data_IF_646680981641
#
_entry.id   IF_646680981641
#
_cell.length_a   1.000
_cell.length_b   1.000
_cell.length_c   1.000
_cell.angle_alpha   90.00
_cell.angle_beta   90.00
_cell.angle_gamma   90.00
#
_symmetry.space_group_name_H-M   'P 1'
#
loop_
_entity.id
_entity.type
_entity.pdbx_description
1 polymer ?
#
# COMPACT_ATOMS: atom_id res chain seq x y z
N UNK A 1 -4.99 7.28 -13.54
CA UNK A 1 -3.83 8.63 -13.58
C UNK A 1 -2.41 8.60 -14.86
N UNK A 2 -3.32 9.97 -15.07
CA UNK A 2 -2.63 9.99 -17.27
C UNK A 2 -0.94 10.90 -16.78
N UNK A 3 -0.10 10.20 -17.99
CA UNK A 3 1.32 10.24 -17.50
C UNK A 3 1.39 11.86 -17.36
N UNK A 4 1.28 12.85 -18.16
CA UNK A 4 1.21 14.06 -18.75
C UNK A 4 1.33 14.23 -17.12
N UNK A 5 0.06 14.36 -16.39
CA UNK A 5 -0.13 14.93 -14.52
C UNK A 5 1.11 14.16 -13.76
N UNK A 6 1.78 13.61 -13.78
CA UNK A 6 3.25 13.00 -12.91
C UNK A 6 3.96 14.14 -13.44
N UNK A 7 4.41 15.07 -13.98
CA UNK A 7 5.36 15.83 -14.48
C UNK A 7 5.00 17.44 -13.92
N UNK A 8 4.02 17.66 -13.39
CA UNK A 8 3.22 18.88 -13.61
C UNK A 8 4.07 19.40 -12.04
N UNK A 9 4.05 20.45 -11.47
CA UNK A 9 4.75 21.33 -10.17
C UNK A 9 3.94 20.58 -9.50
N UNK A 10 4.47 20.36 -8.27
CA UNK A 10 3.65 19.82 -7.39
C UNK A 10 3.52 18.48 -6.79
N UNK A 11 3.27 16.98 -7.83
CA UNK A 11 2.96 16.02 -7.74
C UNK A 11 4.56 15.38 -6.80
N UNK A 12 3.85 14.72 -5.93
CA UNK A 12 5.05 14.20 -5.03
C UNK A 12 4.79 12.92 -4.75
N UNK A 13 3.61 12.15 -4.96
CA UNK A 13 3.59 10.69 -5.10
C UNK A 13 2.21 10.05 -6.01
N UNK A 14 2.23 8.90 -6.19
CA UNK A 14 0.94 8.29 -6.70
C UNK A 14 0.27 7.70 -5.66
N UNK A 15 -1.15 7.78 -5.81
CA UNK A 15 -2.37 7.47 -4.61
C UNK A 15 -3.57 7.99 -5.39
N UNK A 16 -4.28 7.45 -4.65
CA UNK A 16 -4.78 6.30 -3.86
C UNK A 16 -5.27 4.70 -5.10
N UNK A 17 -4.10 3.99 -5.04
CA UNK A 17 -4.12 2.75 -6.12
C UNK A 17 -4.48 1.17 -5.51
N UNK A 18 -4.62 0.58 -5.88
CA UNK A 18 -4.79 -0.79 -5.83
C UNK A 18 -5.72 -1.81 -6.68
N UNK A 19 -6.23 -3.01 -5.63
CA UNK A 19 -7.20 -3.97 -6.10
C UNK A 19 -8.55 -4.08 -5.21
N UNK A 20 -9.23 -4.11 -5.85
CA UNK A 20 -10.72 -4.23 -5.06
C UNK A 20 -11.44 -5.52 -5.14
N UNK A 21 -11.34 -6.53 -6.43
CA UNK A 21 -11.90 -7.56 -6.62
C UNK A 21 -10.69 -8.50 -7.53
N UNK A 22 -9.66 -7.66 -7.92
CA UNK A 22 -8.47 -8.74 -8.03
C UNK A 22 -8.79 -9.41 -9.32
N UNK A 23 -9.84 -8.49 -10.02
CA UNK A 23 -9.61 -8.78 -11.50
C UNK A 23 -8.73 -8.80 -12.65
N UNK A 24 -8.38 -9.11 -13.87
CA UNK A 24 -7.56 -8.73 -14.98
C UNK A 24 -7.02 -7.32 -15.01
N UNK A 25 -8.45 -6.63 -15.19
CA UNK A 25 -8.41 -5.13 -15.30
C UNK A 25 -7.89 -4.37 -14.23
N UNK A 26 -8.12 -5.08 -13.12
CA UNK A 26 -7.20 -4.28 -11.54
C UNK A 26 -6.00 -4.81 -11.90
N UNK A 27 -5.39 -5.80 -12.42
CA UNK A 27 -3.65 -6.43 -12.46
C UNK A 27 -3.17 -5.43 -13.47
N UNK A 28 -4.08 -5.13 -14.62
CA UNK A 28 -3.65 -4.65 -16.03
C UNK A 28 -3.56 -3.09 -15.63
N UNK A 29 -4.20 -2.21 -14.49
CA UNK A 29 -4.14 -0.87 -14.25
C UNK A 29 -2.95 -0.63 -13.28
N UNK A 30 -3.08 -1.50 -11.93
CA UNK A 30 -1.91 -1.58 -10.76
C UNK A 30 -0.74 -1.50 -11.40
N UNK A 31 -0.68 -2.19 -12.26
CA UNK A 31 0.89 -2.75 -12.92
C UNK A 31 1.25 -1.54 -13.80
N UNK A 32 0.14 -0.51 -14.86
CA UNK A 32 0.66 0.51 -15.56
C UNK A 32 0.94 1.65 -14.74
N UNK A 33 -0.02 1.81 -13.42
CA UNK A 33 0.07 2.84 -11.91
C UNK A 33 1.47 2.87 -11.73
N UNK A 34 1.84 1.37 -11.13
CA UNK A 34 3.31 1.22 -10.61
C UNK A 34 4.49 1.65 -11.50
N UNK A 35 4.48 1.11 -13.09
CA UNK A 35 4.85 1.57 -14.14
C UNK A 35 5.47 2.86 -14.14
N UNK A 36 4.63 3.55 -14.37
CA UNK A 36 4.44 5.40 -14.26
C UNK A 36 5.57 5.81 -13.32
N UNK A 37 4.99 5.29 -11.78
CA UNK A 37 5.12 5.76 -10.66
C UNK A 37 7.04 5.26 -11.06
N UNK A 38 7.67 3.95 -11.25
CA UNK A 38 8.92 4.06 -11.55
C UNK A 38 9.91 4.89 -12.19
N UNK A 39 8.90 4.91 -13.26
CA UNK A 39 9.63 5.91 -14.05
C UNK A 39 10.26 7.38 -13.56
N UNK A 40 9.06 7.86 -12.98
CA UNK A 40 9.41 8.78 -12.29
C UNK A 40 10.12 9.04 -11.12
N UNK A 41 10.24 7.83 -10.69
CA UNK A 41 10.74 7.85 -9.34
C UNK A 41 10.03 8.42 -7.98
N UNK A 42 8.64 7.94 -8.34
CA UNK A 42 7.48 8.39 -7.02
C UNK A 42 7.37 7.35 -6.29
N UNK A 43 6.84 7.93 -4.75
CA UNK A 43 6.23 6.86 -4.08
C UNK A 43 4.93 6.91 -4.51
N UNK A 44 4.16 5.67 -3.94
CA UNK A 44 3.18 4.90 -4.47
C UNK A 44 2.39 4.90 -2.84
N UNK A 45 1.31 5.42 -2.89
CA UNK A 45 0.58 4.67 -1.79
C UNK A 45 -0.48 2.89 -2.32
N UNK A 46 -0.59 2.41 -1.98
CA UNK A 46 -1.58 1.12 -2.11
C UNK A 46 -2.47 1.02 -1.10
N UNK A 47 -4.05 0.69 -1.57
CA UNK A 47 -4.90 -0.12 -0.54
C UNK A 47 -5.04 -0.83 -1.08
N UNK A 48 -5.43 -1.31 0.09
CA UNK A 48 -6.20 -3.29 0.31
C UNK A 48 -7.29 -3.75 -0.21
N UNK A 49 -7.70 -3.82 -0.63
CA UNK A 49 -9.09 -4.79 -1.03
C UNK A 49 -9.52 -4.19 0.27
N UNK A 50 -11.08 -4.13 -0.13
CA UNK A 50 -12.22 -4.56 1.17
C UNK A 50 -12.13 -5.64 1.07
N UNK A 51 -12.34 -6.47 0.56
CA UNK A 51 -13.44 -8.22 0.25
C UNK A 51 -12.18 -9.17 0.54
N UNK A 52 -11.38 -9.80 -0.26
CA UNK A 52 -10.46 -10.69 -0.22
C UNK A 52 -9.05 -9.99 0.04
N UNK A 53 -8.71 -9.38 1.25
CA UNK A 53 -7.76 -8.73 1.62
C UNK A 53 -6.33 -9.37 1.52
N UNK A 54 -6.19 -10.51 1.98
CA UNK A 54 -5.13 -11.34 1.68
C UNK A 54 -4.82 -11.49 0.59
N UNK A 55 -5.83 -12.33 -0.10
CA UNK A 55 -5.41 -12.22 -1.97
C UNK A 55 -4.87 -11.08 -2.68
N UNK A 56 -5.76 -10.20 -2.31
CA UNK A 56 -5.14 -8.56 -2.61
C UNK A 56 -3.88 -8.25 -2.59
N UNK A 57 -3.28 -8.51 -0.58
CA UNK A 57 -1.91 -8.11 -0.19
C UNK A 57 -1.02 -8.69 -0.91
N UNK A 58 -1.46 -10.11 -1.07
CA UNK A 58 -0.39 -10.96 -1.87
C UNK A 58 -0.16 -10.66 -3.25
N UNK A 59 -1.37 -10.10 -3.98
CA UNK A 59 -1.27 -10.11 -4.90
C UNK A 59 -0.69 -8.93 -5.62
N UNK A 60 -0.68 -7.85 -4.79
CA UNK A 60 -0.11 -6.43 -4.17
C UNK A 60 1.35 -6.23 -4.78
N UNK A 61 1.91 -6.97 -3.45
CA UNK A 61 3.18 -7.55 -3.22
C UNK A 61 3.85 -8.08 -4.44
N UNK A 62 3.38 -8.90 -4.95
CA UNK A 62 3.80 -10.22 -6.04
C UNK A 62 3.88 -8.75 -7.64
N UNK A 63 2.66 -7.70 -7.82
CA UNK A 63 2.60 -6.74 -8.57
C UNK A 63 4.00 -6.04 -8.24
N UNK A 64 4.35 -5.94 -7.41
CA UNK A 64 5.80 -4.85 -6.89
C UNK A 64 6.51 -5.36 -7.25
N UNK A 65 6.93 -6.27 -7.32
CA UNK A 65 8.28 -7.46 -7.51
C UNK A 65 8.31 -7.68 -8.88
N UNK A 66 7.20 -7.71 -9.80
CA UNK A 66 6.78 -8.12 -11.22
C UNK A 66 7.44 -6.36 -11.68
N UNK A 67 7.00 -5.45 -11.52
CA UNK A 67 7.44 -4.54 -12.47
C UNK A 67 8.48 -3.96 -11.75
N UNK A 68 9.21 -4.25 -10.80
CA UNK A 68 10.46 -4.08 -10.22
C UNK A 68 10.24 -2.85 -9.68
N UNK A 69 9.82 -2.07 -9.06
CA UNK A 69 9.82 -0.89 -8.53
C UNK A 69 10.43 -1.09 -7.03
N UNK A 70 10.83 -0.13 -6.53
CA UNK A 70 11.79 0.39 -5.61
C UNK A 70 10.38 -0.07 -4.06
N UNK A 71 10.49 -1.33 -3.48
CA UNK A 71 9.40 -1.73 -2.24
C UNK A 71 9.49 -0.29 -1.38
N UNK A 72 10.54 0.03 -0.97
CA UNK A 72 11.12 1.09 0.27
C UNK A 72 10.42 2.47 -0.37
N UNK A 73 9.76 2.61 -1.03
CA UNK A 73 9.08 3.96 -1.91
C UNK A 73 7.24 3.34 -1.83
N UNK A 74 7.27 2.41 -1.35
CA UNK A 74 5.50 1.81 -1.62
C UNK A 74 5.01 1.81 -0.26
N UNK A 75 3.83 2.42 0.19
CA UNK A 75 3.01 2.20 1.14
C UNK A 75 2.04 0.94 0.99
N UNK A 76 1.81 0.16 1.49
CA UNK A 76 0.51 -1.10 1.84
C UNK A 76 -0.54 -0.23 2.72
N UNK A 77 -1.60 0.35 2.58
CA UNK A 77 -2.21 0.95 3.40
C UNK A 77 -3.19 -0.28 3.76
N UNK A 78 -3.92 0.17 4.72
CA UNK A 78 -5.20 -0.23 5.56
C UNK A 78 -5.34 -1.90 6.21
N UNK A 79 -4.08 -2.29 6.41
CA UNK A 79 -2.76 -3.33 6.67
C UNK A 79 -4.29 -3.85 8.00
N UNK A 80 -4.49 -5.23 7.87
CA UNK A 80 -5.30 -5.31 8.78
C UNK A 80 -4.09 -6.63 9.71
N UNK A 81 -4.52 -7.38 11.28
CA UNK A 81 -3.39 -8.61 11.76
C UNK A 81 -3.35 -9.77 11.19
N UNK A 82 -4.01 -9.79 9.74
CA UNK A 82 -3.95 -10.89 9.07
C UNK A 82 -2.93 -10.97 7.87
N UNK A 83 -2.85 -9.55 7.33
CA UNK A 83 -1.73 -8.84 6.25
C UNK A 83 -0.56 -8.61 6.84
N UNK A 84 -0.75 -7.58 7.89
CA UNK A 84 0.42 -7.08 8.06
C UNK A 84 1.52 -7.88 8.13
N UNK A 85 1.54 -9.46 8.82
CA UNK A 85 2.29 -10.39 8.74
C UNK A 85 3.36 -10.85 7.14
N UNK A 86 2.20 -10.43 6.20
CA UNK A 86 2.90 -10.45 4.64
C UNK A 86 3.61 -9.52 4.48
N UNK A 87 3.35 -8.15 4.96
CA UNK A 87 4.07 -7.30 4.41
C UNK A 87 5.38 -6.60 5.34
N UNK A 88 5.98 -7.20 6.47
CA UNK A 88 6.62 -7.30 7.51
C UNK A 88 8.05 -7.66 7.09
N UNK A 89 7.70 -9.01 5.99
CA UNK A 89 8.47 -9.46 5.13
C UNK A 89 9.02 -8.88 3.77
N UNK A 90 8.68 -7.66 3.29
CA UNK A 90 9.18 -7.21 2.56
C UNK A 90 9.80 -5.67 2.92
N UNK A 91 10.49 -4.92 2.07
CA UNK A 91 10.51 -3.47 2.42
C UNK A 91 9.34 -2.46 2.34
N UNK A 92 8.46 -2.22 1.83
CA UNK A 92 7.37 -1.98 2.24
C UNK A 92 6.84 -1.17 3.07
N UNK A 93 6.35 0.00 3.15
CA UNK A 93 5.81 0.60 4.26
C UNK A 93 4.35 0.51 4.84
N UNK A 94 4.43 0.01 5.50
CA UNK A 94 3.21 -0.97 6.81
C UNK A 94 2.24 0.63 7.06
N UNK A 95 1.08 0.54 6.55
CA UNK A 95 0.26 1.64 6.42
C UNK A 95 -1.22 1.24 7.47
N UNK A 96 -1.41 1.80 8.21
CA UNK A 96 -2.27 1.56 9.86
C UNK A 96 -2.73 2.59 9.93
N UNK A 97 -4.14 2.34 8.78
CA UNK A 97 -5.41 3.22 10.06
C UNK A 97 -5.97 3.59 11.30
N UNK A 98 -5.90 4.13 12.02
CA UNK A 98 -6.85 4.45 13.18
C UNK A 98 -8.43 4.71 13.28
N UNK A 99 -9.01 3.58 13.59
CA UNK A 99 -10.62 4.56 13.48
C UNK A 99 -11.32 3.51 14.63
N UNK A 100 -11.40 4.65 15.86
CA UNK A 100 -11.63 3.80 17.01
C UNK A 100 -13.41 2.90 16.69
N UNK A 101 -13.82 3.14 16.09
CA UNK A 101 -15.14 2.67 16.02
C UNK A 101 -15.19 1.51 14.80
N UNK A 102 -14.51 1.29 13.85
CA UNK A 102 -14.40 1.11 12.27
C UNK A 102 -13.39 -0.24 11.98
N UNK A 103 -12.52 0.08 12.03
CA UNK A 103 -11.16 -0.54 11.96
C UNK A 103 -9.83 -0.84 13.00
N UNK A 104 -9.66 0.15 13.58
CA UNK A 104 -8.67 -0.01 15.29
C UNK A 104 -8.49 0.73 15.78
N UNK A 105 -8.14 0.40 17.16
CA UNK A 105 -9.01 1.58 18.37
C UNK A 105 -6.95 2.09 18.93
N UNK A 106 -6.74 2.62 19.18
CA UNK A 106 -5.52 3.59 19.48
C UNK A 106 -4.77 2.48 20.64
N UNK A 107 -5.54 2.06 21.49
CA UNK A 107 -4.72 0.35 22.38
C UNK A 107 -4.46 -0.12 21.61
N UNK A 108 -5.17 -1.21 20.86
CA UNK A 108 -4.41 -1.97 19.59
C UNK A 108 -3.83 -1.55 18.83
N UNK A 109 -3.26 -0.19 18.65
CA UNK A 109 -2.31 0.10 17.97
C UNK A 109 -0.94 0.12 18.39
N UNK A 110 -1.43 0.85 19.88
CA UNK A 110 -0.11 0.79 20.71
C UNK A 110 0.29 -0.47 20.73
N UNK A 111 -0.51 -0.84 21.03
CA UNK A 111 0.26 -2.50 21.23
C UNK A 111 0.73 -3.61 20.35
N UNK A 112 0.62 -3.32 19.17
CA UNK A 112 1.27 -3.50 17.85
C UNK A 112 2.59 -2.98 17.45
N UNK A 113 2.62 -2.01 17.42
CA UNK A 113 4.18 -0.96 17.79
C UNK A 113 4.81 -1.62 18.82
N UNK A 114 4.14 -1.74 19.99
CA UNK A 114 5.00 -2.50 21.00
C UNK A 114 5.57 -4.08 20.74
N UNK A 115 5.13 -5.00 19.92
CA UNK A 115 5.16 -6.34 19.70
C UNK A 115 6.08 -6.29 18.49
N UNK A 116 5.97 -5.22 17.72
CA UNK A 116 6.15 -5.76 15.87
C UNK A 116 7.50 -4.49 15.89
N UNK A 117 7.83 -3.49 16.99
CA UNK A 117 8.35 -2.26 16.31
C UNK A 117 7.63 -1.17 15.45
N UNK A 118 8.27 -0.32 15.53
CA UNK A 118 8.19 1.08 14.44
C UNK A 118 8.60 1.04 13.48
N UNK A 119 9.65 0.33 13.20
CA UNK A 119 10.47 -0.09 11.25
C UNK A 119 9.43 0.07 10.08
N UNK A 120 9.55 1.30 9.19
CA UNK A 120 8.68 1.22 7.97
C UNK A 120 7.13 1.37 8.38
N UNK A 121 6.44 1.95 9.51
CA UNK A 121 5.61 2.02 10.08
C UNK A 121 4.93 3.34 9.64
N UNK A 122 4.09 3.67 9.29
CA UNK A 122 2.98 4.92 9.00
C UNK A 122 1.73 4.81 9.82
N UNK A 123 1.50 5.52 10.51
CA UNK A 123 0.21 5.83 11.62
C UNK A 123 -0.57 7.01 10.60
N UNK A 124 -1.49 6.24 9.99
CA UNK A 124 -2.74 7.87 9.61
C UNK A 124 -4.20 7.48 10.19
N UNK A 125 -5.00 8.47 9.65
CA UNK A 125 -6.60 8.89 10.25
C UNK A 125 -6.56 9.10 8.55
N UNK A 126 -7.87 8.23 8.18
CA UNK A 126 -8.61 8.36 6.78
C UNK A 126 -10.05 9.39 7.49
#
# INVERSE_FOLDING_TARGET
IHPRSLVEDGVVAVGEIGYDDITPEDDRFLAAQLELAKQYNLPVLVHTPHRDKIGGTKRTLAAIREVGIAEHLEIIDHLNELTMPLVLESDCWLGQSIYPNTKRSEQRMVALLQSDGTENMVVDRA
#
